data_IF_973618498405
#
_entry.id   IF_973618498405
#
_cell.length_a   1.000
_cell.length_b   1.000
_cell.length_c   1.000
_cell.angle_alpha   90.00
_cell.angle_beta   90.00
_cell.angle_gamma   90.00
#
_symmetry.space_group_name_H-M   'P 1'
#
loop_
_entity.id
_entity.type
_entity.pdbx_description
1 polymer ?
#
# COMPACT_ATOMS: atom_id res chain seq x y z
N UNK A 1 -3.10 14.93 -7.12
CA UNK A 1 -3.08 13.39 -8.22
C UNK A 1 -4.48 12.71 -7.30
N UNK A 2 -4.74 11.58 -8.58
CA UNK A 2 -5.91 11.22 -8.19
C UNK A 2 -5.23 9.59 -7.17
N UNK A 3 -6.05 9.08 -6.43
CA UNK A 3 -5.64 7.62 -5.83
C UNK A 3 -5.32 6.67 -6.48
N UNK A 4 -5.44 6.55 -7.79
CA UNK A 4 -5.07 5.47 -8.49
C UNK A 4 -3.58 5.78 -8.78
N UNK A 5 -3.83 6.97 -9.41
CA UNK A 5 -2.18 7.55 -10.01
C UNK A 5 -1.00 7.77 -9.14
N UNK A 6 -1.63 7.80 -7.84
CA UNK A 6 -0.46 8.31 -6.14
C UNK A 6 -0.25 6.90 -6.16
N UNK A 7 -1.40 6.06 -5.96
CA UNK A 7 -0.86 4.42 -5.64
C UNK A 7 -0.03 3.99 -6.26
N UNK A 8 0.32 4.27 -8.03
CA UNK A 8 0.70 4.00 -8.53
C UNK A 8 2.50 4.30 -8.66
N UNK A 9 2.12 6.06 -8.75
CA UNK A 9 3.61 6.80 -8.44
C UNK A 9 4.20 6.21 -7.22
N UNK A 10 3.29 5.90 -5.81
CA UNK A 10 3.94 5.18 -4.92
C UNK A 10 4.60 3.85 -4.89
N UNK A 11 4.10 2.95 -5.78
CA UNK A 11 4.94 1.54 -5.86
C UNK A 11 5.87 1.67 -6.66
N UNK A 12 5.51 2.27 -7.89
CA UNK A 12 7.17 2.16 -9.17
C UNK A 12 8.16 2.82 -8.13
N UNK A 13 8.17 3.72 -7.47
CA UNK A 13 9.07 4.84 -6.89
C UNK A 13 10.19 3.67 -5.47
N UNK A 14 8.85 3.72 -4.65
CA UNK A 14 9.71 3.08 -3.10
C UNK A 14 9.27 1.56 -2.94
N UNK A 15 8.75 0.52 -3.99
CA UNK A 15 8.32 -0.84 -4.08
C UNK A 15 8.71 -1.54 -5.74
N UNK A 16 9.84 -0.91 -6.00
CA UNK A 16 9.80 -1.55 -7.46
C UNK A 16 10.36 -2.37 -7.27
N UNK A 17 10.79 -3.94 -6.45
CA UNK A 17 10.90 -5.33 -6.53
C UNK A 17 9.72 -5.68 -5.62
N UNK A 18 8.41 -5.17 -5.63
CA UNK A 18 7.75 -5.98 -5.09
C UNK A 18 6.54 -7.01 -6.33
N UNK A 19 6.53 -7.90 -5.88
CA UNK A 19 5.81 -8.90 -6.51
C UNK A 19 4.08 -8.80 -6.98
N UNK A 20 3.56 -8.28 -5.64
CA UNK A 20 2.62 -7.87 -5.75
C UNK A 20 1.98 -6.56 -4.75
N UNK A 21 1.50 -5.75 -5.60
CA UNK A 21 0.71 -4.37 -4.58
C UNK A 21 -0.98 -3.99 -5.27
N UNK A 22 -1.65 -4.39 -4.03
CA UNK A 22 -3.17 -4.45 -3.84
C UNK A 22 -3.69 -2.75 -3.04
N UNK A 23 -4.16 -2.25 -3.85
CA UNK A 23 -4.87 -0.62 -3.41
C UNK A 23 -6.29 -1.34 -2.96
N UNK A 24 -6.55 -0.88 -1.62
CA UNK A 24 -7.85 -1.45 -0.73
C UNK A 24 -8.21 -0.29 -0.32
N UNK A 25 -8.97 0.15 0.51
CA UNK A 25 -9.83 0.84 1.93
C UNK A 25 -11.06 1.46 0.81
N UNK A 26 -11.53 2.89 1.11
CA UNK A 26 -12.71 3.57 1.26
C UNK A 26 -12.14 3.99 0.10
N UNK A 27 -11.20 4.65 -0.66
CA UNK A 27 -10.78 5.12 -1.44
C UNK A 27 -11.08 4.63 -3.00
N UNK A 28 -10.96 2.93 -2.84
CA UNK A 28 -11.59 1.72 -3.83
C UNK A 28 -12.69 1.52 -3.61
N UNK A 29 -13.31 1.56 -2.46
CA UNK A 29 -14.93 1.56 -2.80
C UNK A 29 -15.87 2.93 -3.09
N UNK A 30 -15.30 4.18 -3.49
CA UNK A 30 -16.10 5.51 -3.66
C UNK A 30 -16.25 5.80 -2.51
N UNK A 31 -16.11 5.30 -1.34
CA UNK A 31 -16.41 5.95 0.15
C UNK A 31 -15.31 6.85 0.77
N UNK A 32 -14.68 7.12 -0.08
CA UNK A 32 -13.41 8.36 0.11
C UNK A 32 -14.25 9.71 1.12
N UNK A 33 -13.90 9.77 2.17
CA UNK A 33 -13.57 11.28 2.93
C UNK A 33 -12.42 11.91 2.83
N UNK A 34 -12.43 13.46 3.17
CA UNK A 34 -11.65 14.39 3.27
C UNK A 34 -10.13 13.77 4.48
N UNK A 35 -10.23 12.88 5.07
CA UNK A 35 -9.78 12.25 6.18
C UNK A 35 -9.11 10.78 5.97
N UNK A 36 -9.24 10.26 4.50
CA UNK A 36 -9.59 8.84 4.15
C UNK A 36 -7.82 8.64 3.59
N UNK A 37 -7.05 7.88 3.58
CA UNK A 37 -5.90 7.56 3.59
C UNK A 37 -6.14 6.14 2.25
N UNK A 38 -5.06 6.14 1.48
CA UNK A 38 -4.30 4.87 0.54
C UNK A 38 -4.10 3.80 1.45
N UNK A 39 -5.14 2.83 1.19
CA UNK A 39 -4.53 1.35 2.05
C UNK A 39 -3.89 0.48 0.76
N UNK A 40 -2.35 -0.06 1.63
CA UNK A 40 -1.82 -0.14 0.07
C UNK A 40 -1.35 -1.73 1.00
N UNK A 41 -1.60 -2.76 0.13
CA UNK A 41 -0.76 -4.09 0.59
C UNK A 41 0.48 -4.57 -0.32
N UNK A 42 1.56 -4.79 -0.13
CA UNK A 42 2.91 -4.97 -0.53
C UNK A 42 3.04 -6.49 -0.46
N UNK A 43 3.24 -7.09 -1.36
CA UNK A 43 3.83 -8.45 -1.13
C UNK A 43 5.01 -8.58 -2.05
N UNK A 44 6.13 -8.23 -1.42
CA UNK A 44 7.66 -8.67 -1.70
C UNK A 44 8.38 -9.87 -1.08
N UNK A 45 8.86 -10.65 -2.09
CA UNK A 45 9.76 -11.76 -1.15
C UNK A 45 11.13 -11.77 -1.08
N UNK A 46 11.71 -10.43 -1.13
CA UNK A 46 13.14 -10.47 -0.53
C UNK A 46 13.24 -10.21 0.39
N UNK A 47 11.66 -9.76 0.57
CA UNK A 47 11.36 -9.23 2.60
C UNK A 47 11.51 -9.98 3.80
N UNK A 48 12.38 -9.87 4.60
CA UNK A 48 13.04 -10.74 5.72
C UNK A 48 12.13 -10.67 6.42
N UNK A 49 11.02 -9.72 6.82
CA UNK A 49 9.96 -9.53 7.85
C UNK A 49 8.71 -8.74 7.47
N UNK A 50 7.37 -8.88 8.24
CA UNK A 50 6.14 -8.09 7.65
C UNK A 50 6.70 -6.35 8.37
N UNK A 51 6.32 -5.52 8.17
CA UNK A 51 6.16 -4.35 8.34
C UNK A 51 4.94 -3.68 8.15
N UNK A 52 4.57 -2.24 8.90
CA UNK A 52 3.72 -1.53 8.63
C UNK A 52 3.88 -0.35 8.55
N UNK A 53 3.64 1.04 7.15
CA UNK A 53 4.51 2.37 7.69
C UNK A 53 3.02 2.63 7.27
N UNK A 54 3.06 4.89 7.83
CA UNK A 54 2.32 5.36 7.99
C UNK A 54 3.02 6.53 7.06
N UNK A 55 2.68 7.47 5.87
CA UNK A 55 3.49 8.27 5.84
C UNK A 55 2.60 9.45 4.41
N UNK A 56 2.74 10.55 4.06
CA UNK A 56 2.40 11.22 3.26
C UNK A 56 2.97 11.63 1.81
N UNK A 57 2.81 10.73 0.98
CA UNK A 57 3.38 10.83 -0.68
C UNK A 57 2.13 11.51 -1.59
N UNK A 58 2.48 12.27 -2.53
CA UNK A 58 1.37 12.71 -3.48
C UNK A 58 0.14 13.67 -3.20
N UNK A 59 0.30 13.89 -2.12
CA UNK A 59 -0.88 14.81 -1.57
C UNK A 59 -1.64 14.02 -0.24
N UNK A 60 -1.49 12.62 -0.41
CA UNK A 60 -2.13 11.38 0.27
C UNK A 60 -1.14 10.90 1.81
N UNK A 61 -2.55 10.97 2.72
CA UNK A 61 -1.58 9.97 3.74
C UNK A 61 -1.98 8.63 3.35
N UNK A 62 -0.59 8.04 3.32
CA UNK A 62 -0.78 6.51 2.76
C UNK A 62 -0.68 5.79 4.20
N UNK A 63 -1.30 4.16 4.33
CA UNK A 63 -0.70 3.29 5.04
C UNK A 63 -0.64 2.35 4.27
N UNK A 64 0.62 1.24 4.64
CA UNK A 64 1.23 -0.06 3.82
C UNK A 64 1.49 -0.85 4.86
N UNK A 65 1.13 -1.96 4.20
CA UNK A 65 1.47 -3.28 4.78
C UNK A 65 1.71 -3.88 4.14
N UNK A 66 3.45 -4.41 4.49
CA UNK A 66 4.27 -4.91 3.40
C UNK A 66 4.60 -6.42 4.21
N UNK A 67 4.53 -7.01 3.57
CA UNK A 67 4.47 -8.68 3.73
C UNK A 67 5.10 -9.38 2.61
N UNK A 68 5.65 -10.77 3.21
CA UNK A 68 6.16 -11.19 1.87
C UNK A 68 4.97 -12.92 1.65
N UNK A 69 5.48 -13.94 1.19
CA UNK A 69 4.39 -15.48 0.77
C UNK A 69 4.29 -16.10 2.20
N UNK A 70 5.13 -15.62 3.17
CA UNK A 70 5.07 -15.92 4.69
C UNK A 70 4.13 -15.62 5.67
N UNK A 71 4.45 -14.19 5.80
CA UNK A 71 4.39 -13.64 7.05
C UNK A 71 2.87 -13.22 6.83
N UNK A 72 2.02 -12.69 5.15
CA UNK A 72 1.00 -12.12 5.08
C UNK A 72 -0.09 -13.46 5.89
N UNK A 73 0.47 -14.42 6.03
CA UNK A 73 -0.66 -15.68 6.20
C UNK A 73 -0.86 -15.59 8.27
N UNK A 74 -0.09 -15.32 8.14
CA UNK A 74 -0.14 -14.46 10.02
C UNK A 74 -1.09 -13.56 10.34
N UNK A 75 -1.47 -12.61 9.71
CA UNK A 75 -2.75 -11.71 9.49
C UNK A 75 -3.29 -12.05 8.83
N UNK A 76 -4.16 -12.71 7.50
CA UNK A 76 -5.32 -13.37 6.68
C UNK A 76 -5.01 -14.66 6.69
#
# INVERSE_FOLDING_TARGET
MKPIEAAQSIITSQFPNCDVALLGGSVVRGEATKTSDLDIVIVDQSLSSCYRESFYSNGWPVEVFVHNFVTYKTFF
#
